data_IF_640372555603
#
_entry.id   IF_640372555603
#
_cell.length_a   1.000
_cell.length_b   1.000
_cell.length_c   1.000
_cell.angle_alpha   90.00
_cell.angle_beta   90.00
_cell.angle_gamma   90.00
#
_symmetry.space_group_name_H-M   'P 1'
#
loop_
_entity.id
_entity.type
_entity.pdbx_description
1 polymer ?
#
# COMPACT_ATOMS: atom_id res chain seq x y z
N UNK A 1 -17.78 -111.08 13.55
CA UNK A 1 -16.97 -109.52 12.94
C UNK A 1 -17.70 -109.04 11.73
N UNK A 2 -17.63 -109.81 10.98
CA UNK A 2 -17.81 -109.16 9.24
C UNK A 2 -19.43 -107.82 9.08
N UNK A 3 -20.27 -108.65 10.12
CA UNK A 3 -21.26 -107.89 9.78
C UNK A 3 -21.25 -106.64 10.55
N UNK A 4 -20.77 -106.19 11.47
CA UNK A 4 -20.39 -105.28 12.32
C UNK A 4 -19.47 -104.32 11.70
N UNK A 5 -18.61 -104.75 11.22
CA UNK A 5 -17.90 -104.02 9.93
C UNK A 5 -18.44 -102.94 9.31
N UNK A 6 -19.56 -104.34 8.49
CA UNK A 6 -20.26 -103.46 7.25
C UNK A 6 -21.29 -102.75 7.87
N UNK A 7 -22.13 -102.63 8.78
CA UNK A 7 -22.82 -101.36 9.70
C UNK A 7 -22.03 -100.38 10.20
N UNK A 8 -20.47 -100.56 10.34
CA UNK A 8 -20.03 -99.11 10.55
C UNK A 8 -19.56 -98.47 9.26
N UNK A 9 -19.89 -99.27 8.32
CA UNK A 9 -19.38 -98.25 6.82
C UNK A 9 -20.11 -97.73 6.36
N UNK A 10 -21.59 -98.48 6.36
CA UNK A 10 -22.87 -98.01 5.97
C UNK A 10 -23.35 -96.85 6.64
N UNK A 11 -22.97 -96.70 7.88
CA UNK A 11 -22.86 -95.05 8.58
C UNK A 11 -22.18 -93.87 8.49
N UNK A 12 -21.14 -94.29 7.77
CA UNK A 12 -19.83 -93.42 7.46
C UNK A 12 -20.55 -93.00 6.05
N UNK A 13 -20.84 -93.96 5.46
CA UNK A 13 -20.87 -93.67 3.97
C UNK A 13 -22.30 -92.47 4.49
N UNK A 14 -23.73 -92.68 4.79
CA UNK A 14 -24.44 -92.04 5.18
C UNK A 14 -24.06 -90.16 6.00
N UNK A 15 -23.17 -90.48 6.98
CA UNK A 15 -22.77 -89.34 7.07
C UNK A 15 -22.08 -88.56 6.15
N UNK A 16 -21.38 -89.44 5.31
CA UNK A 16 -20.42 -88.39 3.79
C UNK A 16 -21.15 -87.58 3.01
N UNK A 17 -22.18 -88.70 3.15
CA UNK A 17 -23.31 -88.16 1.87
C UNK A 17 -24.09 -87.09 2.64
N UNK A 18 -24.20 -87.01 3.76
CA UNK A 18 -24.92 -85.59 4.65
C UNK A 18 -23.84 -84.49 4.64
N UNK A 19 -23.07 -84.95 5.00
CA UNK A 19 -21.32 -83.84 4.89
C UNK A 19 -21.64 -83.17 3.21
N UNK A 20 -21.36 -83.90 2.08
CA UNK A 20 -21.50 -83.76 1.03
C UNK A 20 -23.25 -82.97 0.28
N UNK A 21 -24.26 -83.24 0.94
CA UNK A 21 -25.49 -82.35 0.99
C UNK A 21 -25.31 -80.58 1.21
N UNK A 22 -24.90 -80.98 2.27
CA UNK A 22 -24.83 -79.45 2.93
C UNK A 22 -23.54 -78.58 2.23
N UNK A 23 -22.49 -78.93 1.92
CA UNK A 23 -21.83 -78.98 1.64
C UNK A 23 -22.18 -78.10 -0.30
N UNK A 24 -22.99 -78.82 -0.28
CA UNK A 24 -23.83 -78.56 -2.24
C UNK A 24 -24.31 -77.66 -1.99
N UNK A 25 -25.08 -77.55 -0.60
CA UNK A 25 -26.00 -76.30 -0.49
C UNK A 25 -25.52 -75.40 -0.43
N UNK A 26 -24.27 -74.97 0.67
CA UNK A 26 -23.52 -74.02 0.69
C UNK A 26 -22.86 -73.47 -0.52
N UNK A 27 -22.23 -74.34 -1.56
CA UNK A 27 -21.58 -74.27 -2.66
C UNK A 27 -22.86 -73.08 -3.69
N UNK A 28 -23.99 -73.76 -3.68
CA UNK A 28 -25.12 -73.18 -4.15
C UNK A 28 -25.52 -71.60 -4.12
N UNK A 29 -25.54 -71.84 -2.52
CA UNK A 29 -25.53 -70.27 -2.03
C UNK A 29 -24.78 -69.77 -2.27
N UNK A 30 -23.21 -69.70 -1.88
CA UNK A 30 -22.05 -69.07 -2.18
C UNK A 30 -22.29 -68.51 -4.14
N UNK A 31 -22.40 -69.45 -5.02
CA UNK A 31 -22.32 -69.21 -6.36
C UNK A 31 -23.91 -68.17 -6.66
N UNK A 32 -24.88 -67.96 -5.97
CA UNK A 32 -25.73 -67.39 -5.77
C UNK A 32 -25.41 -65.91 -5.14
N UNK A 33 -24.77 -65.96 -4.35
CA UNK A 33 -24.11 -64.60 -3.43
C UNK A 33 -23.01 -63.75 -4.65
N UNK A 34 -22.12 -65.06 -4.86
CA UNK A 34 -21.09 -63.94 -6.15
C UNK A 34 -21.62 -63.59 -7.24
N UNK A 35 -23.14 -64.12 -7.65
CA UNK A 35 -23.57 -62.96 -8.84
C UNK A 35 -24.49 -62.16 -8.74
N UNK A 36 -25.00 -62.05 -6.98
CA UNK A 36 -25.57 -60.96 -6.95
C UNK A 36 -24.39 -60.02 -6.62
N UNK A 37 -23.47 -60.07 -5.86
CA UNK A 37 -22.04 -59.13 -5.69
C UNK A 37 -21.42 -59.00 -7.03
N UNK A 38 -21.43 -59.76 -7.78
CA UNK A 38 -20.88 -59.16 -9.31
C UNK A 38 -21.85 -58.17 -10.26
N UNK A 39 -23.24 -58.32 -9.95
CA UNK A 39 -24.12 -57.39 -10.27
C UNK A 39 -24.38 -56.06 -9.60
N UNK A 40 -24.23 -56.03 -8.09
CA UNK A 40 -24.02 -54.70 -7.44
C UNK A 40 -22.70 -53.94 -7.25
N UNK A 41 -21.67 -54.75 -7.93
CA UNK A 41 -19.97 -54.00 -8.42
C UNK A 41 -20.36 -53.15 -9.24
N UNK A 42 -21.04 -54.25 -10.57
CA UNK A 42 -21.57 -53.61 -12.04
C UNK A 42 -22.16 -51.93 -12.03
N UNK A 43 -23.06 -52.45 -11.33
CA UNK A 43 -24.10 -51.31 -10.72
C UNK A 43 -23.75 -49.84 -10.19
N UNK A 44 -22.85 -50.55 -9.22
CA UNK A 44 -22.22 -49.37 -8.69
C UNK A 44 -21.06 -48.65 -9.30
N UNK A 45 -20.28 -49.24 -10.02
CA UNK A 45 -19.14 -48.57 -11.08
C UNK A 45 -19.79 -48.06 -12.26
N UNK A 46 -21.20 -47.96 -13.18
CA UNK A 46 -22.03 -47.81 -13.70
C UNK A 46 -22.43 -46.12 -12.84
N UNK A 47 -22.58 -46.58 -11.87
CA UNK A 47 -23.16 -45.20 -11.21
C UNK A 47 -22.17 -44.25 -10.90
N UNK A 48 -21.24 -44.71 -10.29
CA UNK A 48 -19.78 -43.75 -10.03
C UNK A 48 -19.78 -43.13 -10.88
N UNK A 49 -19.01 -43.87 -12.16
CA UNK A 49 -18.68 -43.79 -13.52
C UNK A 49 -19.94 -42.46 -14.47
N UNK A 50 -21.49 -42.42 -13.77
CA UNK A 50 -22.06 -41.75 -14.45
C UNK A 50 -21.94 -40.35 -13.63
N UNK A 51 -21.69 -40.32 -12.15
CA UNK A 51 -21.23 -39.12 -11.73
C UNK A 51 -20.43 -38.63 -11.97
N UNK A 52 -19.17 -38.86 -11.84
CA UNK A 52 -17.88 -38.53 -12.32
C UNK A 52 -18.24 -37.89 -14.03
N UNK A 53 -18.77 -38.14 -15.05
CA UNK A 53 -18.64 -37.43 -16.08
C UNK A 53 -19.87 -36.62 -15.98
N UNK A 54 -20.94 -36.35 -14.88
CA UNK A 54 -21.05 -35.07 -14.77
C UNK A 54 -20.90 -34.28 -14.06
N UNK A 55 -20.24 -34.27 -13.29
CA UNK A 55 -19.42 -33.83 -12.23
C UNK A 55 -18.09 -33.06 -13.15
N UNK A 56 -17.89 -33.93 -14.38
CA UNK A 56 -16.47 -33.26 -15.30
C UNK A 56 -17.20 -32.40 -15.84
N UNK A 57 -18.52 -32.67 -16.34
CA UNK A 57 -19.08 -31.73 -17.76
C UNK A 57 -19.05 -30.23 -16.72
N UNK A 58 -19.95 -30.45 -15.19
CA UNK A 58 -20.29 -29.09 -14.50
C UNK A 58 -18.86 -28.44 -13.96
N UNK A 59 -17.87 -28.89 -14.12
CA UNK A 59 -16.57 -28.67 -13.76
C UNK A 59 -15.84 -27.63 -15.10
N UNK A 60 -16.51 -28.60 -15.91
CA UNK A 60 -15.42 -27.57 -17.53
C UNK A 60 -16.44 -26.23 -17.74
N UNK A 61 -17.69 -26.49 -17.37
CA UNK A 61 -18.91 -25.27 -17.83
C UNK A 61 -18.34 -24.51 -17.09
N UNK A 62 -18.67 -24.84 -15.22
CA UNK A 62 -17.89 -24.11 -14.11
C UNK A 62 -16.54 -22.86 -14.76
N UNK A 63 -15.63 -23.32 -14.97
CA UNK A 63 -13.86 -23.15 -15.75
C UNK A 63 -14.38 -22.48 -17.28
N UNK A 64 -15.14 -22.65 -18.04
CA UNK A 64 -15.35 -21.96 -19.07
C UNK A 64 -16.61 -20.48 -18.67
N UNK A 65 -16.96 -20.48 -17.88
CA UNK A 65 -17.86 -19.53 -16.89
C UNK A 65 -17.08 -18.30 -16.19
N UNK A 66 -16.19 -18.61 -15.85
CA UNK A 66 -15.51 -18.12 -14.62
C UNK A 66 -14.06 -17.87 -15.82
N UNK A 67 -13.73 -17.94 -16.67
CA UNK A 67 -12.72 -17.52 -17.55
C UNK A 67 -13.30 -16.43 -18.55
N UNK A 68 -14.97 -16.56 -18.77
CA UNK A 68 -15.08 -15.92 -19.36
C UNK A 68 -15.69 -14.26 -18.81
N UNK A 69 -16.05 -14.27 -17.37
CA UNK A 69 -16.44 -13.74 -16.24
C UNK A 69 -15.07 -12.75 -16.29
N UNK A 70 -13.53 -13.41 -15.96
CA UNK A 70 -12.76 -12.93 -15.82
C UNK A 70 -11.93 -12.16 -17.17
N UNK A 71 -12.12 -12.41 -17.92
CA UNK A 71 -12.17 -11.88 -19.88
C UNK A 71 -13.14 -10.49 -19.38
N UNK A 72 -14.04 -10.58 -18.92
CA UNK A 72 -14.82 -9.75 -19.29
C UNK A 72 -14.50 -8.19 -18.12
N UNK A 73 -14.34 -9.08 -17.11
CA UNK A 73 -14.05 -7.68 -15.69
C UNK A 73 -12.33 -7.35 -16.24
N UNK A 74 -11.46 -8.10 -16.72
CA UNK A 74 -10.26 -6.92 -17.59
C UNK A 74 -10.56 -6.48 -18.71
N UNK A 75 -10.81 -6.57 -19.04
CA UNK A 75 -11.17 -5.47 -20.70
C UNK A 75 -12.13 -4.48 -19.98
N UNK A 76 -13.61 -4.50 -19.47
CA UNK A 76 -13.86 -3.40 -18.78
C UNK A 76 -12.85 -2.41 -18.09
N UNK A 77 -12.16 -2.99 -16.89
CA UNK A 77 -10.75 -2.66 -16.21
C UNK A 77 -9.79 -1.75 -17.13
N UNK A 78 -9.83 -2.17 -18.28
CA UNK A 78 -8.60 -2.24 -19.71
C UNK A 78 -9.65 -0.78 -20.28
N UNK A 79 -10.58 -0.87 -20.41
CA UNK A 79 -11.29 0.15 -20.95
C UNK A 79 -11.71 1.68 -20.10
N UNK A 80 -12.10 1.54 -18.68
CA UNK A 80 -11.88 2.36 -17.78
C UNK A 80 -10.25 2.99 -17.31
N UNK A 81 -9.60 2.09 -17.46
CA UNK A 81 -7.88 2.60 -17.57
C UNK A 81 -7.86 3.74 -18.55
N UNK A 82 -8.19 2.71 -19.88
CA UNK A 82 -7.86 3.56 -21.15
C UNK A 82 -8.37 5.41 -21.13
N UNK A 83 -9.75 5.21 -20.81
CA UNK A 83 -11.09 6.38 -20.53
C UNK A 83 -10.19 7.58 -19.93
N UNK A 84 -9.66 6.70 -18.17
CA UNK A 84 -9.19 8.16 -17.42
C UNK A 84 -7.62 8.19 -18.00
N UNK A 85 -6.53 7.87 -18.43
CA UNK A 85 -5.46 8.12 -19.16
C UNK A 85 -5.93 9.65 -20.49
N UNK A 86 -7.14 8.87 -21.08
CA UNK A 86 -7.45 10.03 -21.93
C UNK A 86 -7.62 10.85 -21.69
N UNK A 87 -8.46 11.25 -20.32
CA UNK A 87 -9.12 12.55 -19.86
C UNK A 87 -7.72 13.02 -19.62
N UNK A 88 -6.45 12.46 -18.61
CA UNK A 88 -5.79 12.88 -18.02
C UNK A 88 -4.46 13.53 -19.17
N UNK A 89 -4.26 12.95 -20.25
CA UNK A 89 -3.78 13.65 -21.53
C UNK A 89 -4.32 14.73 -22.23
N UNK A 90 -5.88 14.97 -21.60
CA UNK A 90 -6.35 15.86 -22.39
C UNK A 90 -6.06 17.24 -21.82
N UNK A 91 -6.23 17.13 -20.11
CA UNK A 91 -6.15 17.98 -19.09
C UNK A 91 -5.16 18.56 -19.46
N UNK A 92 -3.44 17.81 -19.06
CA UNK A 92 -2.50 18.09 -19.33
C UNK A 92 -1.89 18.94 -20.84
N UNK A 93 -2.25 18.38 -21.95
CA UNK A 93 -2.63 19.22 -22.71
C UNK A 93 -2.70 20.64 -22.71
N UNK A 94 -4.26 20.72 -22.31
CA UNK A 94 -4.78 22.13 -21.60
C UNK A 94 -4.04 22.95 -21.08
N UNK A 95 -3.23 21.95 -19.50
CA UNK A 95 -2.19 23.20 -18.78
C UNK A 95 -0.98 23.27 -19.22
N UNK A 96 -0.58 22.57 -20.13
CA UNK A 96 0.46 23.42 -21.01
C UNK A 96 0.15 24.13 -21.82
N UNK A 97 -0.99 24.79 -22.44
CA UNK A 97 -1.45 25.42 -23.46
C UNK A 97 -1.79 26.97 -22.33
N UNK A 98 -2.06 27.02 -21.17
CA UNK A 98 -2.36 27.75 -20.75
C UNK A 98 -1.49 28.25 -19.67
N UNK A 99 -0.26 27.52 -19.53
CA UNK A 99 1.23 27.80 -18.93
C UNK A 99 1.89 28.58 -20.30
N UNK A 100 1.88 27.83 -21.11
CA UNK A 100 2.49 29.36 -22.46
C UNK A 100 2.05 30.01 -22.53
N UNK A 101 1.09 30.30 -22.43
CA UNK A 101 0.29 31.16 -22.76
C UNK A 101 0.31 32.49 -21.70
N UNK A 102 0.35 32.21 -20.37
CA UNK A 102 0.37 33.28 -19.41
C UNK A 102 1.99 33.53 -19.08
N UNK A 103 3.21 32.18 -19.50
CA UNK A 103 4.81 32.77 -19.63
C UNK A 103 4.78 34.19 -21.11
N UNK A 104 3.92 33.88 -22.36
CA UNK A 104 3.88 35.05 -22.88
C UNK A 104 3.36 36.12 -22.65
N UNK A 105 2.17 36.13 -21.82
CA UNK A 105 1.96 37.53 -21.29
C UNK A 105 3.05 37.87 -20.36
N UNK A 106 3.45 37.17 -19.65
CA UNK A 106 4.71 37.73 -18.80
C UNK A 106 5.61 38.51 -19.45
N UNK A 107 6.04 37.61 -20.33
CA UNK A 107 6.95 38.10 -21.06
C UNK A 107 7.09 39.34 -21.59
N UNK A 108 5.55 39.44 -22.67
CA UNK A 108 5.30 40.81 -23.34
C UNK A 108 4.88 42.16 -22.20
N UNK A 109 4.26 42.18 -20.75
CA UNK A 109 4.38 42.64 -20.31
C UNK A 109 5.55 43.38 -19.62
N UNK A 110 6.99 42.28 -19.46
CA UNK A 110 8.04 43.04 -19.30
C UNK A 110 9.07 43.59 -20.46
N UNK A 111 8.63 43.66 -21.85
CA UNK A 111 9.26 44.31 -23.04
C UNK A 111 8.36 45.57 -23.12
N UNK A 112 7.07 45.61 -22.68
CA UNK A 112 6.30 46.68 -23.49
C UNK A 112 6.08 48.00 -22.88
N UNK A 113 7.06 48.01 -21.90
CA UNK A 113 8.02 49.22 -21.27
C UNK A 113 6.72 50.25 -20.53
N UNK A 114 6.10 49.44 -19.88
CA UNK A 114 5.77 50.43 -18.89
C UNK A 114 6.24 50.29 -17.35
N UNK A 115 7.68 50.97 -17.36
CA UNK A 115 7.81 51.25 -16.30
C UNK A 115 6.83 52.27 -15.11
N UNK A 116 5.22 51.82 -15.29
CA UNK A 116 4.71 51.58 -14.36
C UNK A 116 5.27 50.24 -14.02
N UNK A 117 6.31 50.65 -12.87
CA UNK A 117 6.38 49.59 -12.04
C UNK A 117 5.55 49.06 -11.59
N UNK A 118 4.94 47.47 -12.04
CA UNK A 118 4.02 46.55 -11.15
C UNK A 118 4.43 46.36 -10.24
N UNK A 119 4.82 47.69 -9.17
CA UNK A 119 5.19 47.92 -7.79
C UNK A 119 3.52 46.83 -7.86
N UNK A 120 3.78 45.45 -7.56
CA UNK A 120 3.46 44.61 -5.89
C UNK A 120 4.01 45.96 -5.28
N UNK A 121 3.10 47.53 -4.91
CA UNK A 121 2.96 48.02 -3.64
C UNK A 121 2.36 46.82 -2.71
N UNK A 122 3.19 45.61 -2.12
CA UNK A 122 3.62 45.48 -0.83
C UNK A 122 3.68 47.00 -0.63
N UNK A 123 2.50 47.40 0.06
CA UNK A 123 2.99 49.02 0.84
C UNK A 123 3.49 48.36 1.96
N UNK A 124 5.24 47.81 1.82
CA UNK A 124 5.36 47.58 3.12
C UNK A 124 5.96 49.12 3.50
N UNK A 125 5.00 49.13 4.60
CA UNK A 125 5.43 50.41 5.43
C UNK A 125 6.64 49.87 5.71
N UNK A 126 7.72 51.02 5.40
CA UNK A 126 8.68 50.57 5.61
C UNK A 126 9.41 50.38 7.48
N UNK A 127 9.57 49.68 8.13
CA UNK A 127 9.36 49.34 9.51
C UNK A 127 10.14 50.63 10.20
N UNK A 128 9.79 51.36 10.69
CA UNK A 128 10.71 51.85 11.12
C UNK A 128 11.54 51.30 12.14
N UNK A 129 12.83 51.47 11.15
CA UNK A 129 14.67 51.33 11.83
C UNK A 129 15.07 51.43 13.33
N UNK A 130 15.46 50.17 13.99
CA UNK A 130 15.63 50.34 15.49
C UNK A 130 16.53 51.17 15.65
N UNK A 131 16.84 51.74 16.93
CA UNK A 131 17.80 52.32 17.46
C UNK A 131 19.06 51.49 17.43
N UNK A 132 20.21 52.11 17.84
CA UNK A 132 21.56 51.64 17.86
C UNK A 132 21.99 51.62 19.29
N UNK A 133 21.92 50.32 19.62
CA UNK A 133 22.16 49.90 21.26
C UNK A 133 23.26 50.44 21.31
N UNK A 134 24.49 51.36 22.21
CA UNK A 134 25.39 51.37 22.73
C UNK A 134 26.60 50.70 23.47
N UNK A 135 25.76 49.81 24.26
CA UNK A 135 25.97 49.10 25.88
C UNK A 135 25.94 49.84 26.84
N UNK A 136 24.84 51.04 26.96
CA UNK A 136 24.59 51.63 28.34
C UNK A 136 23.49 50.38 29.15
N UNK A 137 24.57 50.66 30.59
CA UNK A 137 23.82 49.48 31.21
C UNK A 137 22.64 49.99 32.19
N UNK A 138 21.82 50.60 31.50
CA UNK A 138 20.49 50.33 31.77
C UNK A 138 19.58 49.64 31.57
N UNK A 139 18.73 49.19 32.15
CA UNK A 139 17.45 48.23 32.36
C UNK A 139 16.76 48.37 31.28
N UNK A 140 16.17 49.90 31.17
CA UNK A 140 15.30 50.45 30.28
C UNK A 140 15.75 50.32 29.17
N UNK A 141 16.79 51.08 28.77
CA UNK A 141 17.23 51.11 27.55
C UNK A 141 17.64 49.72 26.92
N UNK A 142 18.10 48.64 27.34
CA UNK A 142 17.73 47.26 27.10
C UNK A 142 16.53 46.49 26.60
N UNK A 143 15.78 47.05 27.16
CA UNK A 143 14.29 46.33 26.93
C UNK A 143 13.83 46.88 26.08
N UNK A 144 13.94 48.24 25.80
CA UNK A 144 13.23 49.28 24.78
C UNK A 144 14.07 48.90 23.40
N UNK A 145 15.43 48.54 23.21
CA UNK A 145 16.30 47.80 22.39
C UNK A 145 15.49 46.54 21.74
N UNK A 146 15.53 45.88 22.31
CA UNK A 146 14.72 43.95 22.57
C UNK A 146 13.54 44.91 22.04
N UNK A 147 12.38 45.54 22.44
CA UNK A 147 11.05 45.23 21.98
C UNK A 147 11.05 46.14 20.78
N UNK A 148 11.81 47.08 20.20
CA UNK A 148 12.20 47.58 18.98
C UNK A 148 12.33 46.50 17.75
N UNK A 149 13.33 45.73 18.04
CA UNK A 149 14.15 44.95 17.39
C UNK A 149 12.93 43.64 17.06
N UNK A 150 12.40 43.12 18.11
CA UNK A 150 10.97 42.35 17.88
C UNK A 150 10.16 42.91 16.84
N UNK A 151 9.67 43.91 17.70
CA UNK A 151 8.35 44.61 16.43
C UNK A 151 9.01 44.98 14.99
N UNK A 152 9.93 45.15 14.97
CA UNK A 152 10.82 45.05 13.18
C UNK A 152 11.04 43.56 12.85
N UNK A 153 11.45 43.12 13.54
CA UNK A 153 11.14 41.61 12.81
C UNK A 153 9.69 40.91 12.12
N UNK A 154 8.99 41.56 13.08
CA UNK A 154 7.17 41.25 13.17
C UNK A 154 6.96 41.86 11.74
N UNK A 155 7.21 43.21 11.56
CA UNK A 155 6.61 43.77 10.22
C UNK A 155 7.21 43.36 9.19
N UNK A 156 8.66 43.06 9.08
CA UNK A 156 9.12 42.44 8.16
C UNK A 156 9.10 41.21 7.79
N UNK A 157 8.53 40.51 8.69
CA UNK A 157 8.02 38.89 8.87
C UNK A 157 9.47 38.28 8.85
N UNK A 158 10.42 38.17 9.29
CA UNK A 158 11.14 38.12 9.61
C UNK A 158 11.26 36.70 10.65
N UNK A 159 11.36 35.43 10.17
CA UNK A 159 11.18 34.04 10.87
C UNK A 159 12.66 33.25 11.04
N UNK A 160 13.41 33.22 10.31
CA UNK A 160 14.78 32.81 10.81
C UNK A 160 15.44 32.99 12.26
N UNK A 161 15.81 32.68 13.25
CA UNK A 161 16.99 33.24 14.48
C UNK A 161 17.92 33.31 13.92
N UNK A 162 18.53 32.59 13.33
CA UNK A 162 20.12 32.78 12.73
C UNK A 162 20.02 34.22 11.68
N UNK A 163 19.00 34.34 10.92
CA UNK A 163 19.04 36.07 10.32
C UNK A 163 18.81 36.72 11.34
N UNK A 164 17.65 36.68 12.62
CA UNK A 164 16.96 38.11 13.38
C UNK A 164 18.43 38.05 14.38
N UNK A 165 19.26 37.42 14.53
CA UNK A 165 20.98 37.37 15.21
C UNK A 165 21.52 38.45 14.26
N UNK A 166 21.50 38.11 13.33
CA UNK A 166 22.89 38.90 11.66
C UNK A 166 22.28 40.08 12.36
N UNK A 167 21.14 40.28 11.98
CA UNK A 167 20.38 41.76 11.83
C UNK A 167 20.50 42.53 12.87
N UNK A 168 20.09 41.70 14.56
CA UNK A 168 20.05 42.42 15.94
C UNK A 168 21.60 42.72 15.85
N UNK A 169 22.96 42.47 15.47
CA UNK A 169 23.97 42.79 15.60
C UNK A 169 24.56 43.97 14.82
N UNK A 170 23.44 44.01 13.75
CA UNK A 170 24.27 45.67 13.04
C UNK A 170 23.72 46.48 13.67
N UNK A 171 22.75 46.44 14.54
CA UNK A 171 22.27 47.58 15.70
C UNK A 171 22.95 47.52 16.61
N UNK A 172 23.98 46.67 17.13
CA UNK A 172 24.96 47.04 18.17
C UNK A 172 26.07 48.38 18.05
N UNK A 173 25.90 49.08 18.54
CA UNK A 173 27.56 50.06 18.78
C UNK A 173 28.57 50.06 19.78
N UNK A 174 29.81 50.74 19.76
CA UNK A 174 30.41 50.79 20.79
C UNK A 174 30.76 49.85 22.34
N UNK A 175 30.27 49.78 23.03
CA UNK A 175 30.69 48.66 23.87
C UNK A 175 29.59 47.42 23.50
N UNK A 176 28.75 47.09 23.15
CA UNK A 176 28.30 46.48 22.91
C UNK A 176 28.38 45.92 21.87
N UNK A 177 28.81 46.06 20.80
CA UNK A 177 29.48 45.61 19.41
C UNK A 177 30.91 45.16 20.10
N UNK A 178 31.78 45.53 20.59
CA UNK A 178 32.76 44.58 21.25
C UNK A 178 32.70 43.75 21.79
N UNK A 179 31.40 43.74 22.95
CA UNK A 179 31.51 42.73 23.45
C UNK A 179 30.59 41.52 22.66
N UNK A 180 29.68 41.51 21.63
CA UNK A 180 29.35 40.64 20.40
C UNK A 180 30.26 40.10 19.92
N UNK A 181 31.43 40.65 19.11
CA UNK A 181 32.94 40.90 18.32
C UNK A 181 33.53 39.38 19.51
N UNK A 182 33.42 39.50 20.88
CA UNK A 182 34.25 38.75 21.63
C UNK A 182 34.06 37.54 21.82
N UNK A 183 31.91 37.81 22.23
CA UNK A 183 31.01 36.59 22.36
C UNK A 183 31.15 35.42 21.45
N UNK A 184 30.95 36.28 20.50
CA UNK A 184 31.25 35.68 18.82
C UNK A 184 32.20 34.08 18.84
N UNK A 185 33.32 34.93 18.99
CA UNK A 185 34.95 34.26 19.09
C UNK A 185 34.75 33.39 20.05
N UNK A 186 33.93 33.17 20.88
CA UNK A 186 34.57 32.57 22.02
C UNK A 186 33.07 31.12 21.36
N UNK A 187 32.05 31.64 20.95
CA UNK A 187 31.13 30.71 20.63
C UNK A 187 31.88 29.39 19.92
N UNK A 188 32.48 30.26 18.67
CA UNK A 188 33.44 29.59 17.62
C UNK A 188 34.00 28.68 18.53
N UNK A 189 34.53 28.93 19.28
CA UNK A 189 35.64 28.29 19.82
C UNK A 189 35.09 27.17 20.34
N UNK A 190 33.60 27.17 21.21
CA UNK A 190 33.38 26.23 22.23
C UNK A 190 32.59 25.20 21.05
N UNK A 191 31.98 25.86 19.80
CA UNK A 191 31.51 24.48 19.20
C UNK A 191 32.69 23.89 18.35
N UNK A 192 33.90 24.35 17.81
CA UNK A 192 35.16 23.59 17.90
C UNK A 192 35.64 22.73 19.00
N UNK A 193 35.49 22.87 20.02
CA UNK A 193 35.46 21.89 20.92
C UNK A 193 34.75 20.46 21.50
N UNK A 194 33.54 21.01 20.74
CA UNK A 194 32.58 19.60 21.31
C UNK A 194 32.42 18.77 19.89
N UNK A 195 33.11 19.46 19.15
CA UNK A 195 33.29 18.07 18.04
C UNK A 195 34.74 17.54 17.62
N UNK A 196 35.62 17.68 18.29
CA UNK A 196 36.70 16.80 18.60
C UNK A 196 36.44 15.79 19.87
#
# INVERSE_FOLDING_TARGET
MAKVASGSLDKRIVSTEAGLAVLGHRFKTLESNVSALEAAALEGLDEVKADLSEQNKEHKEGLTSLELKLTEALSALHEEFGSKLSEVMLGQSALQEEVADLKQQLEAARVGGNHGSVAYHDARIEAPKPNVFKGDRNAQDVENFIWQLESYFEHVKIVDGAARIRIATMYFSDVAMLWWRRKKVDMERVFCTIAD
#
